data_IF_681374259262
#
_entry.id   IF_681374259262
#
_cell.length_a   1.000
_cell.length_b   1.000
_cell.length_c   1.000
_cell.angle_alpha   90.00
_cell.angle_beta   90.00
_cell.angle_gamma   90.00
#
_symmetry.space_group_name_H-M   'P 1'
#
loop_
_entity.id
_entity.type
_entity.pdbx_description
1 polymer ?
#
# COMPACT_ATOMS: atom_id res chain seq x y z
N UNK A 1 -1.90 -15.29 -10.77
CA UNK A 1 -1.53 -14.56 -11.24
C UNK A 1 -0.92 -13.03 -10.54
N UNK A 2 0.15 -12.36 -10.71
CA UNK A 2 0.27 -11.62 -9.74
C UNK A 2 0.25 -9.77 -10.38
N UNK A 3 -0.85 -9.25 -9.68
CA UNK A 3 -0.29 -7.96 -10.35
C UNK A 3 0.62 -7.00 -10.46
N UNK A 4 0.93 -6.55 -11.40
CA UNK A 4 1.88 -5.50 -11.63
C UNK A 4 1.62 -3.91 -10.68
N UNK A 5 3.22 -4.49 -9.61
CA UNK A 5 2.92 -2.75 -9.07
C UNK A 5 3.25 -1.95 -9.62
N UNK A 6 2.64 -1.00 -9.49
CA UNK A 6 3.27 0.74 -10.13
C UNK A 6 3.05 2.00 -9.22
N UNK A 7 4.31 2.61 -9.25
CA UNK A 7 4.14 3.65 -8.17
C UNK A 7 4.21 4.91 -9.15
N UNK A 8 3.84 5.70 -8.41
CA UNK A 8 4.02 7.27 -8.55
C UNK A 8 5.41 8.19 -7.85
N UNK A 9 5.60 9.24 -8.16
CA UNK A 9 6.70 9.70 -8.23
C UNK A 9 6.45 10.01 -6.39
N UNK A 10 5.63 10.79 -6.41
CA UNK A 10 4.52 11.80 -5.07
C UNK A 10 4.69 10.30 -4.00
N UNK A 11 4.25 9.11 -4.73
CA UNK A 11 4.03 7.84 -3.52
C UNK A 11 6.03 7.51 -2.83
N UNK A 12 6.29 7.27 -3.80
CA UNK A 12 8.07 7.13 -3.57
C UNK A 12 8.42 8.64 -2.48
N UNK A 13 8.25 9.51 -2.65
CA UNK A 13 8.79 10.54 -1.50
C UNK A 13 7.83 10.42 -0.30
N UNK A 14 6.72 9.82 -0.19
CA UNK A 14 5.96 9.75 1.06
C UNK A 14 6.49 8.38 1.55
N UNK A 15 6.82 7.61 0.92
CA UNK A 15 6.98 6.38 1.38
C UNK A 15 8.57 6.60 2.45
N UNK A 16 9.41 7.22 1.81
CA UNK A 16 10.78 7.88 2.49
C UNK A 16 10.57 8.66 3.56
N UNK A 17 9.53 9.47 3.21
CA UNK A 17 8.95 10.33 4.29
C UNK A 17 8.12 9.59 5.69
N UNK A 18 7.57 8.29 5.78
CA UNK A 18 7.08 7.19 6.44
C UNK A 18 8.19 6.77 7.01
N UNK A 19 8.98 6.10 6.52
CA UNK A 19 10.57 5.66 7.04
C UNK A 19 11.10 6.30 8.15
N UNK A 20 11.48 8.15 7.38
CA UNK A 20 12.27 8.49 8.60
C UNK A 20 11.37 8.80 9.56
N UNK A 21 10.33 8.70 9.40
CA UNK A 21 8.94 9.20 10.93
C UNK A 21 8.78 7.87 11.42
N UNK A 22 9.48 6.87 11.51
CA UNK A 22 9.42 5.54 12.21
C UNK A 22 8.19 5.25 11.61
N UNK A 23 7.54 4.93 10.95
CA UNK A 23 6.33 4.60 10.73
C UNK A 23 6.33 2.93 10.64
N UNK A 24 5.12 2.27 10.84
CA UNK A 24 4.93 0.68 10.82
C UNK A 24 4.98 0.30 9.20
N UNK A 25 6.26 0.00 9.09
CA UNK A 25 6.29 -0.54 7.19
C UNK A 25 5.65 -1.62 6.99
N UNK A 26 5.96 -2.53 8.05
CA UNK A 26 5.51 -3.81 7.93
C UNK A 26 4.34 -3.97 7.57
N UNK A 27 3.13 -3.46 8.04
CA UNK A 27 1.95 -2.92 7.93
C UNK A 27 1.36 -2.83 6.52
N UNK A 28 2.10 -1.48 5.76
CA UNK A 28 2.40 -1.32 4.48
C UNK A 28 2.78 -2.42 3.22
N UNK A 29 3.91 -3.17 3.93
CA UNK A 29 4.25 -4.69 3.37
C UNK A 29 3.16 -5.88 2.60
N UNK A 30 2.31 -6.00 4.11
CA UNK A 30 1.43 -6.74 3.85
C UNK A 30 0.63 -6.59 3.31
N UNK A 31 -0.58 -4.94 3.10
CA UNK A 31 -1.01 -4.58 2.10
C UNK A 31 -0.45 -4.49 1.02
N UNK A 32 0.32 -4.30 0.32
CA UNK A 32 0.89 -4.41 -1.04
C UNK A 32 0.48 -4.99 -1.45
N UNK A 33 1.49 -6.41 -0.24
CA UNK A 33 1.48 -7.80 -1.28
C UNK A 33 -0.41 -8.71 -1.10
N UNK A 34 -1.23 -8.23 -0.39
CA UNK A 34 -2.39 -8.50 -0.52
C UNK A 34 -2.71 -8.03 -1.96
N UNK A 35 -2.53 -6.65 -2.31
CA UNK A 35 -2.99 -6.30 -3.73
C UNK A 35 -2.37 -7.00 -4.68
N UNK A 36 -1.23 -7.00 -4.74
CA UNK A 36 -0.15 -7.77 -5.45
C UNK A 36 -0.70 -8.87 -6.02
N UNK A 37 -0.81 -10.04 -4.99
CA UNK A 37 -1.20 -11.43 -4.70
C UNK A 37 -2.44 -11.49 -5.39
N UNK A 38 -3.55 -10.79 -4.81
CA UNK A 38 -5.18 -10.91 -4.76
C UNK A 38 -6.01 -10.28 -5.71
N UNK A 39 -5.15 -9.11 -5.75
CA UNK A 39 -6.14 -7.90 -6.35
C UNK A 39 -6.97 -6.96 -5.27
N UNK A 40 -7.35 -7.43 -3.69
CA UNK A 40 -8.12 -6.93 -3.05
C UNK A 40 -7.28 -6.82 -1.74
N UNK A 41 -7.96 -6.76 -0.58
CA UNK A 41 -7.41 -6.48 0.60
C UNK A 41 -8.63 -6.68 1.67
N UNK A 42 -8.71 -7.56 2.92
CA UNK A 42 -8.97 -8.12 4.03
C UNK A 42 -9.58 -6.84 4.21
N UNK A 43 -11.35 -7.32 4.75
CA UNK A 43 -12.25 -6.09 5.45
C UNK A 43 -11.47 -5.53 6.63
N UNK A 44 -10.67 -6.33 7.10
CA UNK A 44 -9.72 -5.45 8.35
C UNK A 44 -9.70 -4.15 8.30
N UNK A 45 -8.66 -3.80 6.89
CA UNK A 45 -8.24 -2.88 6.55
C UNK A 45 -9.55 -1.57 6.40
N UNK A 46 -10.66 -2.03 6.24
CA UNK A 46 -11.86 -1.13 5.70
C UNK A 46 -11.71 -0.65 4.04
N UNK A 47 -11.50 -1.38 3.01
CA UNK A 47 -11.33 -1.13 1.95
C UNK A 47 -12.54 -0.06 1.22
N UNK A 48 -12.10 1.19 0.75
CA UNK A 48 -13.04 2.02 0.68
C UNK A 48 -12.89 2.68 -1.00
N UNK A 49 -13.73 2.96 -1.74
CA UNK A 49 -13.85 3.96 -2.98
C UNK A 49 -13.56 5.60 -2.26
N UNK A 50 -12.73 6.05 -2.55
CA UNK A 50 -12.39 7.36 -2.22
C UNK A 50 -13.25 8.11 -3.17
N UNK A 51 -14.30 8.79 -2.80
CA UNK A 51 -14.85 9.67 -3.58
C UNK A 51 -14.19 11.49 -3.82
N UNK A 52 -13.18 11.61 -4.74
CA UNK A 52 -12.94 12.51 -5.02
C UNK A 52 -13.67 13.55 -6.16
#
# INVERSE_FOLDING_TARGET
>A
MAYKLLTTYQFEKDLKRCKKRGLLMDKLKEVINELVTNGRVPAQFRPHLLLI
#
